data_IF_444270022558
#
_entry.id   IF_444270022558
#
_cell.length_a   1.000
_cell.length_b   1.000
_cell.length_c   1.000
_cell.angle_alpha   90.00
_cell.angle_beta   90.00
_cell.angle_gamma   90.00
#
_symmetry.space_group_name_H-M   'P 1'
#
loop_
_entity.id
_entity.type
_entity.pdbx_description
1 polymer ?
#
# COMPACT_ATOMS: atom_id res chain seq x y z
N UNK A 1 -14.75 -0.02 -2.85
CA UNK A 1 -14.09 1.25 -3.09
C UNK A 1 -12.85 1.64 -2.21
N UNK A 2 -12.09 2.44 -2.92
CA UNK A 2 -10.45 2.79 -2.84
C UNK A 2 -11.08 4.51 -2.32
N UNK A 3 -10.29 4.43 -0.96
CA UNK A 3 -10.16 6.33 -0.64
C UNK A 3 -8.93 6.78 -1.58
N UNK A 4 -8.73 7.93 -1.54
CA UNK A 4 -7.97 8.68 -2.50
C UNK A 4 -6.25 7.82 -1.99
N UNK A 5 -6.16 8.16 -0.25
CA UNK A 5 -5.16 7.51 0.59
C UNK A 5 -4.71 6.00 0.00
N UNK A 6 -5.89 5.31 -0.14
CA UNK A 6 -5.83 3.51 -0.22
C UNK A 6 -5.22 3.93 -2.09
N UNK A 7 -5.79 4.11 -2.59
CA UNK A 7 -5.45 4.34 -3.89
C UNK A 7 -3.71 4.83 -4.14
N UNK A 8 -3.04 6.31 -3.59
CA UNK A 8 -2.12 6.81 -3.34
C UNK A 8 -0.86 5.42 -3.08
N UNK A 9 -1.64 4.86 -1.77
CA UNK A 9 -0.40 4.07 -1.72
C UNK A 9 -0.04 2.56 -2.59
N UNK A 10 -1.26 2.18 -3.58
CA UNK A 10 -1.81 0.91 -3.37
C UNK A 10 -1.16 1.25 -5.11
N UNK A 11 -1.05 2.47 -5.76
CA UNK A 11 -0.43 2.85 -6.91
C UNK A 11 1.02 2.48 -6.80
N UNK A 12 1.65 3.23 -5.80
CA UNK A 12 2.86 3.44 -5.20
C UNK A 12 3.49 2.13 -5.14
N UNK A 13 2.94 0.63 -4.72
CA UNK A 13 3.17 -0.69 -4.39
C UNK A 13 2.85 -0.89 -5.70
N UNK A 14 1.78 -0.69 -6.93
CA UNK A 14 1.90 -1.30 -8.36
C UNK A 14 3.51 -1.27 -9.16
N UNK A 15 3.72 0.56 -8.84
CA UNK A 15 4.80 0.74 -9.22
C UNK A 15 5.99 -0.43 -8.74
N UNK A 16 6.07 -0.28 -7.80
CA UNK A 16 7.30 -0.87 -7.01
C UNK A 16 7.95 -2.49 -7.43
N UNK A 17 6.98 -2.92 -6.98
CA UNK A 17 6.10 -4.65 -6.73
C UNK A 17 6.19 -4.98 -5.26
N UNK A 18 7.11 -4.72 -4.67
CA UNK A 18 7.31 -4.82 -3.25
C UNK A 18 7.94 -3.33 -2.86
N UNK A 19 8.03 -3.13 -1.48
CA UNK A 19 8.48 -1.99 -0.70
C UNK A 19 8.30 -2.24 0.64
N UNK A 20 9.50 -1.82 1.50
CA UNK A 20 9.30 -1.47 2.95
C UNK A 20 8.67 -0.52 3.56
N UNK A 21 7.97 -0.71 4.31
CA UNK A 21 7.16 0.44 5.11
C UNK A 21 8.04 1.87 5.03
N UNK A 22 9.67 1.11 5.19
CA UNK A 22 10.07 2.67 5.62
C UNK A 22 9.98 3.41 4.25
N UNK A 23 10.72 2.47 2.96
CA UNK A 23 10.26 3.51 1.49
C UNK A 23 9.27 3.91 1.47
N UNK A 24 7.63 3.17 1.70
CA UNK A 24 6.46 3.46 1.50
C UNK A 24 6.36 4.95 1.72
N UNK A 25 7.11 5.20 3.16
CA UNK A 25 7.09 6.41 3.76
C UNK A 25 7.76 7.33 3.65
N UNK A 26 9.13 7.19 2.81
CA UNK A 26 9.89 8.23 2.24
C UNK A 26 9.75 8.55 0.94
N UNK A 27 8.81 7.43 0.37
CA UNK A 27 8.38 8.37 -1.34
C UNK A 27 7.00 8.47 -1.04
N UNK A 28 6.22 8.28 0.08
CA UNK A 28 5.31 9.06 0.05
C UNK A 28 5.56 10.75 0.96
N UNK A 29 5.22 11.76 -0.07
CA UNK A 29 5.59 13.25 0.93
C UNK A 29 4.46 13.40 1.63
N UNK A 30 4.43 12.26 2.76
CA UNK A 30 2.76 12.49 3.36
C UNK A 30 3.06 13.45 4.71
N UNK A 31 2.96 14.83 4.55
CA UNK A 31 2.92 15.44 5.66
C UNK A 31 1.77 15.29 7.03
N UNK A 32 1.23 13.70 6.61
CA UNK A 32 0.45 13.38 7.74
C UNK A 32 1.13 12.08 8.83
N UNK A 33 0.41 11.97 9.91
CA UNK A 33 0.66 11.31 10.94
C UNK A 33 1.36 9.65 10.71
N UNK A 34 2.33 9.13 10.96
CA UNK A 34 2.32 7.83 11.22
C UNK A 34 1.64 7.33 10.99
N UNK A 35 0.46 7.05 12.72
CA UNK A 35 -0.91 6.70 12.66
C UNK A 35 -1.82 6.59 11.55
N UNK A 36 -2.05 7.66 10.84
CA UNK A 36 -2.68 7.75 9.28
C UNK A 36 -2.35 6.83 8.14
N UNK A 37 -0.76 6.50 8.55
CA UNK A 37 -0.47 5.45 7.25
C UNK A 37 -0.18 4.13 7.46
N UNK A 38 -0.63 3.86 8.66
CA UNK A 38 -0.66 2.42 9.63
C UNK A 38 -2.23 2.19 9.08
N UNK A 39 -2.86 2.94 9.63
CA UNK A 39 -4.36 2.68 9.51
C UNK A 39 -4.68 2.49 7.87
N UNK A 40 -3.80 3.12 6.79
CA UNK A 40 -4.76 2.79 5.50
C UNK A 40 -3.55 1.51 5.08
N UNK A 41 -2.41 0.91 5.50
CA UNK A 41 -1.77 -0.05 5.09
C UNK A 41 -2.84 -1.17 6.00
N UNK A 42 -3.09 -1.05 7.04
CA UNK A 42 -4.06 -1.89 7.73
C UNK A 42 -5.81 -2.03 7.00
N UNK A 43 -6.08 -1.30 6.22
CA UNK A 43 -7.11 -1.19 5.41
C UNK A 43 -6.89 -1.74 4.34
N UNK A 44 -5.75 -1.47 4.12
CA UNK A 44 -5.26 -2.14 2.45
C UNK A 44 -5.26 -3.75 2.90
N UNK A 45 -4.85 -4.37 3.94
CA UNK A 45 -4.34 -5.73 4.13
C UNK A 45 -5.70 -6.14 4.28
N UNK A 46 -6.45 -5.78 4.74
CA UNK A 46 -8.04 -6.62 5.86
C UNK A 46 -8.65 -6.45 3.95
N UNK A 47 -8.91 -5.24 3.38
CA UNK A 47 -9.46 -5.67 1.63
C UNK A 47 -8.51 -6.32 0.88
N UNK A 48 -7.94 -7.43 1.17
CA UNK A 48 -6.79 -8.81 0.35
C UNK A 48 -6.15 -7.51 -0.81
N UNK A 49 -5.60 -6.35 -0.58
CA UNK A 49 -4.82 -5.28 -1.68
C UNK A 49 -3.62 -5.80 -1.46
N UNK A 50 -3.30 -5.93 -0.30
CA UNK A 50 -1.76 -5.74 0.23
C UNK A 50 -1.47 -6.65 1.07
N UNK A 51 -0.07 -7.51 1.31
CA UNK A 51 -0.26 -8.88 2.01
C UNK A 51 1.87 -8.24 2.37
N UNK A 52 1.49 -8.92 3.83
CA UNK A 52 2.86 -8.42 4.21
C UNK A 52 3.34 -9.64 4.39
N UNK A 53 4.87 -9.71 3.90
CA UNK A 53 5.62 -11.04 3.90
C UNK A 53 6.37 -11.11 5.37
N UNK A 54 6.03 -12.07 6.43
CA UNK A 54 6.78 -12.14 7.71
C UNK A 54 8.03 -12.38 7.76
N UNK A 55 8.72 -12.80 6.74
CA UNK A 55 9.82 -13.48 6.36
C UNK A 55 11.31 -12.68 6.90
N UNK A 56 11.00 -11.28 6.25
CA UNK A 56 11.94 -10.21 5.81
C UNK A 56 12.03 -9.29 7.23
N UNK A 57 13.18 -9.55 7.91
CA UNK A 57 13.20 -8.21 9.35
C UNK A 57 12.93 -6.92 8.92
N UNK A 58 12.48 -6.60 8.00
CA UNK A 58 11.94 -5.40 7.09
C UNK A 58 10.39 -5.51 6.69
N UNK A 59 9.59 -5.09 7.53
CA UNK A 59 7.83 -5.46 7.01
C UNK A 59 7.56 -4.66 5.60
N UNK A 60 8.08 -5.81 4.26
CA UNK A 60 7.83 -5.36 3.43
C UNK A 60 6.38 -6.18 2.68
N UNK A 61 5.56 -5.09 2.17
CA UNK A 61 4.56 -4.70 1.62
C UNK A 61 4.74 -5.50 -0.07
N UNK A 62 3.58 -6.16 -0.30
CA UNK A 62 3.66 -6.84 -1.51
C UNK A 62 2.14 -6.70 -1.86
N UNK A 63 1.70 -6.10 -3.25
CA UNK A 63 0.51 -5.80 -3.62
C UNK A 63 0.19 -7.48 -4.14
N UNK A 64 -1.14 -7.61 -4.00
CA UNK A 64 -1.56 -8.77 -4.31
C UNK A 64 -2.45 -8.64 -5.63
N UNK A 65 -3.27 -9.68 -6.36
CA UNK A 65 -3.47 -9.80 -7.85
C UNK A 65 -5.17 -8.58 -7.36
N UNK A 66 -5.75 -8.60 -6.88
CA UNK A 66 -6.85 -7.95 -6.15
C UNK A 66 -6.67 -6.31 -5.76
N UNK A 67 -5.39 -5.95 -5.35
CA UNK A 67 -4.29 -5.04 -5.55
C UNK A 67 -4.54 -4.07 -6.85
N UNK A 68 -4.02 -5.06 -7.69
CA UNK A 68 -3.85 -4.36 -9.25
C UNK A 68 -4.88 -3.70 -10.57
N UNK A 69 -5.99 -5.13 -9.32
CA UNK A 69 -7.17 -4.83 -10.65
C UNK A 69 -7.57 -3.42 -10.08
N UNK A 70 -7.89 -3.55 -8.65
CA UNK A 70 -8.11 -2.39 -8.36
C UNK A 70 -7.61 -0.70 -8.24
N UNK A 71 -6.36 -0.69 -8.79
CA UNK A 71 -5.60 0.34 -9.35
C UNK A 71 -5.94 0.42 -10.99
N UNK A 72 -6.13 -0.75 -11.37
CA UNK A 72 -6.56 -0.44 -13.10
C UNK A 72 -8.18 0.07 -12.87
N UNK A 73 -8.67 -0.56 -12.03
CA UNK A 73 -10.51 0.21 -11.83
C UNK A 73 -10.71 1.89 -11.66
N UNK A 74 -9.69 1.67 -10.69
CA UNK A 74 -9.25 3.24 -10.45
C UNK A 74 -9.08 4.40 -11.36
N UNK A 75 -8.17 4.20 -12.14
CA UNK A 75 -8.03 4.86 -13.24
C UNK A 75 -8.25 4.92 -14.92
N UNK A 76 -9.39 4.08 -15.07
CA UNK A 76 -10.71 3.89 -16.12
C UNK A 76 -11.73 5.07 -15.64
#
# INVERSE_FOLDING_TARGET
>A
MLSKEEYEVLKLLYKNKVITKGELLSKMRWNRSKFSLENVIKSLIEKNYVRTLPQVSVNCLVITRQGELAVEDYES
#
